data_IF_685144664488
#
_entry.id   IF_685144664488
#
_cell.length_a   1.000
_cell.length_b   1.000
_cell.length_c   1.000
_cell.angle_alpha   90.00
_cell.angle_beta   90.00
_cell.angle_gamma   90.00
#
_symmetry.space_group_name_H-M   'P 1'
#
loop_
_entity.id
_entity.type
_entity.pdbx_description
1 polymer ?
#
# COMPACT_ATOMS: atom_id res chain seq x y z
N UNK A 1 15.65 24.52 -3.39
CA UNK A 1 14.40 24.02 -4.88
C UNK A 1 13.40 23.10 -4.35
N UNK A 2 12.08 23.59 -4.07
CA UNK A 2 10.89 22.91 -3.77
C UNK A 2 10.28 22.59 -5.16
N UNK A 3 10.52 21.65 -5.61
CA UNK A 3 9.81 21.12 -6.60
C UNK A 3 8.29 20.31 -6.00
N UNK A 4 7.65 21.28 -5.54
CA UNK A 4 6.32 21.45 -5.38
C UNK A 4 5.97 21.63 -6.40
N UNK A 5 5.02 20.31 -7.03
CA UNK A 5 3.58 20.80 -8.36
C UNK A 5 2.65 21.75 -7.44
N UNK A 6 2.36 22.66 -8.18
CA UNK A 6 1.66 23.87 -7.57
C UNK A 6 0.49 23.08 -7.58
N UNK A 7 -0.05 22.76 -7.36
CA UNK A 7 -1.24 21.66 -6.68
C UNK A 7 -1.90 22.83 -5.67
N UNK A 8 -3.45 23.59 -5.74
CA UNK A 8 -4.27 24.28 -5.00
C UNK A 8 -4.29 23.65 -3.79
N UNK A 9 -4.78 22.03 -3.76
CA UNK A 9 -5.00 20.99 -2.79
C UNK A 9 -3.80 20.41 -2.09
N UNK A 10 -2.95 21.13 -1.50
CA UNK A 10 -1.72 20.48 -0.73
C UNK A 10 -2.66 19.13 0.14
N UNK A 11 -3.24 18.14 -0.57
CA UNK A 11 -3.51 16.89 0.22
C UNK A 11 -2.13 16.30 0.99
N UNK A 12 -2.06 16.02 1.82
CA UNK A 12 -1.26 15.10 2.08
C UNK A 12 -0.83 13.67 1.82
N UNK A 13 -0.72 13.79 0.20
CA UNK A 13 -1.27 12.13 -0.70
C UNK A 13 0.33 11.47 -0.18
N UNK A 14 -0.13 10.39 0.20
CA UNK A 14 1.03 9.54 0.52
C UNK A 14 0.75 7.94 -0.28
N UNK A 15 1.90 7.82 -0.75
CA UNK A 15 1.87 6.79 -1.94
C UNK A 15 2.46 5.50 -1.07
N UNK A 16 1.83 4.03 -1.31
CA UNK A 16 2.15 2.74 -0.86
C UNK A 16 2.58 2.07 -2.37
N UNK A 17 3.69 0.97 -2.08
CA UNK A 17 3.58 -0.09 -3.20
C UNK A 17 2.93 -0.85 -2.78
N UNK A 18 2.65 -1.85 -3.55
CA UNK A 18 1.92 -3.01 -3.22
C UNK A 18 1.98 -4.16 -4.27
N UNK A 19 2.12 -5.48 -3.91
CA UNK A 19 2.58 -6.35 -4.92
C UNK A 19 0.89 -6.55 -5.49
N UNK A 20 1.10 -7.31 -7.03
CA UNK A 20 -0.66 -7.39 -7.67
C UNK A 20 -0.20 -8.93 -6.84
N UNK A 21 -1.72 -9.51 -6.20
CA UNK A 21 -2.23 -10.82 -6.35
C UNK A 21 -2.37 -11.54 -7.78
N UNK A 22 -2.16 -10.88 -8.38
CA UNK A 22 -2.44 -11.92 -9.75
C UNK A 22 -1.12 -12.12 -10.50
N UNK A 23 -0.23 -11.54 -10.70
CA UNK A 23 1.74 -11.15 -11.09
C UNK A 23 2.73 -11.12 -10.16
N UNK A 24 2.28 -10.34 -9.16
CA UNK A 24 3.42 -10.39 -8.32
C UNK A 24 4.00 -8.53 -8.58
N UNK A 25 3.69 -8.17 -9.65
CA UNK A 25 3.77 -6.65 -9.87
C UNK A 25 3.88 -5.76 -8.98
N UNK A 26 4.88 -4.48 -8.85
CA UNK A 26 4.56 -3.64 -7.48
C UNK A 26 4.08 -2.51 -8.42
N UNK A 27 2.59 -2.13 -7.89
CA UNK A 27 1.78 -1.20 -7.94
C UNK A 27 1.73 -0.30 -6.62
N UNK A 28 2.46 0.84 -7.35
CA UNK A 28 1.90 2.05 -6.61
C UNK A 28 0.32 2.58 -6.55
N UNK A 29 0.01 2.56 -5.46
CA UNK A 29 -1.60 3.00 -4.45
C UNK A 29 -1.34 4.64 -3.71
N UNK A 30 -2.23 5.40 -3.88
CA UNK A 30 -2.08 6.63 -3.82
C UNK A 30 -3.21 6.42 -1.95
N UNK A 31 -2.98 6.91 -0.91
CA UNK A 31 -3.82 7.05 -0.21
C UNK A 31 -5.14 7.20 0.43
N UNK A 32 -5.80 8.14 -0.71
CA UNK A 32 -7.14 7.93 -1.22
C UNK A 32 -7.45 6.89 -2.46
N UNK A 33 -7.16 6.42 -2.99
CA UNK A 33 -7.47 5.46 -3.60
C UNK A 33 -7.83 4.15 -3.05
N UNK A 34 -8.58 3.67 -2.99
CA UNK A 34 -9.05 1.95 -2.48
C UNK A 34 -8.64 0.89 -3.78
N UNK A 35 -9.29 0.71 -5.01
CA UNK A 35 -9.32 -0.34 -5.84
C UNK A 35 -8.30 0.69 -6.98
N UNK A 36 -7.11 0.05 -7.29
CA UNK A 36 -6.51 0.63 -8.93
C UNK A 36 -6.60 -1.10 -10.06
N UNK A 37 -6.16 -0.56 -11.20
CA UNK A 37 -5.95 -1.60 -12.26
C UNK A 37 -4.59 -1.70 -11.99
N UNK A 38 -4.32 -3.19 -12.02
CA UNK A 38 -2.55 -3.28 -12.42
C UNK A 38 -2.55 -3.07 -13.97
N UNK A 39 -1.32 -2.20 -14.15
CA UNK A 39 -0.98 -2.18 -15.41
C UNK A 39 -0.74 -3.34 -15.91
N UNK A 40 0.37 -4.08 -15.35
CA UNK A 40 1.10 -5.43 -15.74
C UNK A 40 -0.10 -6.32 -16.92
N UNK A 41 -1.44 -7.03 -15.65
CA UNK A 41 -1.86 -7.84 -16.30
C UNK A 41 -3.54 -6.91 -15.72
N UNK A 42 -4.09 -5.99 -15.55
CA UNK A 42 -5.18 -5.46 -16.00
C UNK A 42 -6.26 -5.91 -14.78
N UNK A 43 -5.99 -6.99 -13.80
CA UNK A 43 -6.04 -7.11 -12.69
C UNK A 43 -6.73 -6.10 -11.73
N UNK A 44 -7.88 -5.97 -11.02
CA UNK A 44 -8.47 -4.82 -10.22
C UNK A 44 -7.78 -5.46 -8.63
N UNK A 45 -7.16 -4.36 -8.21
CA UNK A 45 -6.05 -4.76 -6.70
C UNK A 45 -7.34 -3.75 -5.37
N UNK A 46 -7.46 -4.56 -4.85
CA UNK A 46 -8.19 -3.52 -3.53
C UNK A 46 -7.21 -3.38 -2.53
N UNK A 47 -6.74 -2.59 -2.32
CA UNK A 47 -5.26 -2.28 -1.09
C UNK A 47 -5.96 -2.70 0.23
N UNK A 48 -6.88 -2.75 0.78
CA UNK A 48 -8.03 -3.38 2.10
C UNK A 48 -8.25 -4.58 2.11
N UNK A 49 -7.55 -5.26 0.98
CA UNK A 49 -7.43 -6.62 0.97
C UNK A 49 -6.22 -7.47 0.65
N UNK A 50 -5.14 -6.69 0.44
CA UNK A 50 -3.88 -7.09 0.63
C UNK A 50 -3.12 -7.28 2.18
N UNK A 51 -2.98 -8.54 2.59
CA UNK A 51 -2.85 -8.54 3.60
C UNK A 51 -1.45 -7.72 4.12
N UNK A 52 -1.00 -7.35 5.06
CA UNK A 52 0.14 -6.37 5.65
C UNK A 52 0.91 -7.69 6.15
N UNK A 53 2.24 -7.04 6.14
CA UNK A 53 3.50 -8.13 6.78
C UNK A 53 2.87 -8.64 8.18
N UNK A 54 1.96 -7.82 8.90
CA UNK A 54 1.56 -8.35 10.28
C UNK A 54 1.01 -9.73 10.27
N UNK A 55 0.15 -10.13 8.85
CA UNK A 55 -0.61 -11.40 8.69
C UNK A 55 0.07 -12.54 8.32
N UNK A 56 1.33 -12.30 7.76
CA UNK A 56 2.62 -13.86 7.49
C UNK A 56 3.78 -13.59 7.91
N UNK A 57 4.10 -12.22 8.56
CA UNK A 57 5.66 -12.17 9.00
C UNK A 57 5.29 -13.17 10.29
N UNK A 58 6.22 -14.34 10.67
CA UNK A 58 7.00 -14.90 12.06
C UNK A 58 7.06 -13.57 13.22
N UNK A 59 8.10 -12.70 12.80
CA UNK A 59 8.77 -11.87 12.74
C UNK A 59 8.07 -10.90 13.31
N UNK A 60 6.65 -10.48 13.30
CA UNK A 60 5.57 -9.21 13.05
C UNK A 60 5.57 -8.74 14.55
N UNK A 61 5.52 -10.15 15.22
CA UNK A 61 5.32 -9.75 16.87
C UNK A 61 6.60 -8.93 17.54
N UNK A 62 8.03 -9.18 17.07
CA UNK A 62 8.86 -8.57 17.54
C UNK A 62 9.17 -6.98 16.98
N UNK A 63 8.48 -7.35 15.42
CA UNK A 63 8.63 -6.05 15.02
C UNK A 63 7.85 -4.95 15.67
N UNK A 64 6.47 -5.37 15.95
CA UNK A 64 5.67 -4.22 16.36
C UNK A 64 5.55 -3.84 18.08
N UNK A 65 5.50 -5.19 18.73
CA UNK A 65 5.88 -5.17 20.21
C UNK A 65 3.83 -5.93 20.40
N UNK A 66 4.17 -6.64 21.85
CA UNK A 66 3.01 -7.17 22.35
C UNK A 66 1.44 -6.47 22.09
N UNK A 67 1.43 -5.05 22.02
CA UNK A 67 0.38 -4.13 22.66
C UNK A 67 -0.16 -4.21 21.09
N UNK A 68 0.41 -4.55 19.86
CA UNK A 68 0.05 -3.79 18.50
C UNK A 68 0.39 -5.05 18.13
N UNK A 69 0.20 -6.47 18.59
CA UNK A 69 0.35 -7.62 17.26
C UNK A 69 -1.17 -8.29 17.91
N UNK A 70 -2.43 -7.68 16.94
CA UNK A 70 -3.46 -8.72 17.22
C UNK A 70 -3.90 -9.99 15.71
N UNK A 71 -2.71 -10.67 16.34
CA UNK A 71 -2.40 -11.72 15.57
C UNK A 71 -4.06 -13.06 15.45
#
# INVERSE_FOLDING_TARGET
MSSLCPDPDQKNLRVGLYKCPGCGAEVQIFSDETVVRCYECGKMIDRNKIPSCIEWCASARQCLGGERWKG
#
